data_IF_699176993039
#
_entry.id   IF_699176993039
#
_cell.length_a   1.000
_cell.length_b   1.000
_cell.length_c   1.000
_cell.angle_alpha   90.00
_cell.angle_beta   90.00
_cell.angle_gamma   90.00
#
_symmetry.space_group_name_H-M   'P 1'
#
loop_
_entity.id
_entity.type
_entity.pdbx_description
1 polymer ?
#
# COMPACT_ATOMS: atom_id res chain seq x y z
N UNK A 1 25.91 -1.56 -16.20
CA UNK A 1 25.34 -0.72 -15.41
C UNK A 1 23.43 -1.18 -15.81
N UNK A 2 22.44 -0.44 -15.21
CA UNK A 2 21.24 -0.60 -15.33
C UNK A 2 20.67 -0.86 -16.81
N UNK A 3 21.15 -0.27 -17.64
CA UNK A 3 20.98 -1.13 -18.85
C UNK A 3 20.99 -2.28 -18.89
N UNK A 4 22.60 -2.69 -18.88
CA UNK A 4 23.01 -4.32 -18.70
C UNK A 4 21.64 -4.90 -18.48
N UNK A 5 20.63 -4.57 -17.54
CA UNK A 5 19.67 -5.67 -16.74
C UNK A 5 18.50 -5.45 -17.46
N UNK A 6 18.07 -4.33 -18.48
CA UNK A 6 17.12 -4.00 -19.45
C UNK A 6 16.27 -3.76 -17.98
N UNK A 7 16.57 -2.59 -16.98
CA UNK A 7 15.93 -2.60 -15.83
C UNK A 7 14.53 -1.33 -16.27
N UNK A 8 13.41 -1.69 -15.83
CA UNK A 8 12.14 -0.75 -16.72
C UNK A 8 12.99 0.41 -16.20
N UNK A 9 12.33 1.47 -16.70
CA UNK A 9 12.85 3.11 -16.49
C UNK A 9 11.70 3.23 -15.45
N UNK A 10 10.40 3.04 -15.04
CA UNK A 10 9.48 3.02 -14.14
C UNK A 10 9.76 2.61 -12.49
N UNK A 11 10.84 2.39 -12.75
CA UNK A 11 11.98 1.12 -11.65
C UNK A 11 12.86 2.26 -10.69
N UNK A 12 12.81 3.55 -10.53
CA UNK A 12 13.86 4.20 -10.19
C UNK A 12 14.07 3.88 -8.99
N UNK A 13 15.95 4.42 -8.76
CA UNK A 13 16.68 3.88 -7.35
C UNK A 13 16.67 4.84 -6.67
N UNK A 14 15.69 4.74 -6.00
CA UNK A 14 15.48 5.80 -4.39
C UNK A 14 16.94 5.70 -3.58
N UNK A 15 17.32 4.68 -2.91
CA UNK A 15 18.35 4.18 -2.54
C UNK A 15 19.48 3.42 -3.00
N UNK A 16 20.83 4.01 -3.07
CA UNK A 16 22.29 3.17 -3.20
C UNK A 16 22.77 2.63 -1.83
N UNK A 17 23.24 1.07 -2.10
CA UNK A 17 23.36 0.59 -0.70
C UNK A 17 24.19 1.58 0.39
N UNK A 18 25.39 2.10 -0.14
CA UNK A 18 25.94 2.86 1.02
C UNK A 18 25.69 3.89 2.08
N UNK A 19 23.95 4.26 1.70
CA UNK A 19 23.28 5.20 1.95
C UNK A 19 22.10 4.46 1.82
N UNK A 20 21.93 3.64 2.55
CA UNK A 20 20.39 2.59 2.48
C UNK A 20 19.82 2.48 4.09
N UNK A 21 19.90 3.43 4.83
CA UNK A 21 19.76 3.57 6.11
C UNK A 21 18.20 2.56 6.41
N UNK A 22 17.16 2.61 5.73
CA UNK A 22 16.16 1.25 5.72
C UNK A 22 17.00 -0.02 6.33
N UNK A 23 17.48 -0.29 5.33
CA UNK A 23 18.04 -1.71 5.24
C UNK A 23 19.13 -2.05 6.29
N UNK A 24 19.94 -1.07 6.53
CA UNK A 24 21.30 -1.51 6.89
C UNK A 24 21.38 -0.64 8.78
N UNK A 25 20.88 0.06 8.78
CA UNK A 25 20.58 0.87 9.97
C UNK A 25 19.54 1.35 10.61
N UNK A 26 18.40 0.57 10.27
CA UNK A 26 16.63 0.65 10.65
C UNK A 26 16.13 -1.18 10.63
N UNK A 27 15.08 -0.79 10.84
CA UNK A 27 14.25 -2.04 10.66
C UNK A 27 13.83 -3.13 9.43
N UNK A 28 14.18 -1.98 8.38
CA UNK A 28 13.35 -2.70 7.18
C UNK A 28 14.52 -3.69 6.31
N UNK A 29 15.67 -4.32 6.64
CA UNK A 29 16.11 -5.52 6.43
C UNK A 29 15.15 -6.52 5.97
N UNK A 30 15.40 -7.06 4.76
CA UNK A 30 14.36 -7.58 3.84
C UNK A 30 12.94 -7.43 3.84
N UNK A 31 12.49 -6.14 4.35
CA UNK A 31 10.89 -5.35 4.85
C UNK A 31 10.87 -4.55 3.85
N UNK A 32 11.96 -3.22 3.22
CA UNK A 32 11.47 -2.14 2.31
C UNK A 32 10.26 -2.19 1.23
N UNK A 33 9.72 -3.76 0.72
CA UNK A 33 8.91 -3.78 0.15
C UNK A 33 7.71 -3.33 0.83
N UNK A 34 7.36 -3.54 2.17
CA UNK A 34 6.28 -2.80 2.96
C UNK A 34 6.12 -1.66 2.66
N UNK A 35 6.16 -0.56 2.53
CA UNK A 35 5.90 0.36 1.57
C UNK A 35 4.97 0.44 0.86
N UNK A 36 5.64 -0.23 0.16
CA UNK A 36 4.64 -0.63 -1.35
C UNK A 36 3.16 -1.21 -1.11
N UNK A 37 3.38 -2.38 0.12
CA UNK A 37 2.55 -3.16 0.67
C UNK A 37 1.86 -2.77 1.08
N UNK A 38 1.93 -1.45 2.21
CA UNK A 38 1.51 -0.75 2.68
C UNK A 38 0.27 0.31 1.81
N UNK A 39 0.68 0.84 0.77
CA UNK A 39 0.21 1.44 -0.20
C UNK A 39 -1.10 1.00 -0.67
N UNK A 40 -0.72 -0.32 -1.49
CA UNK A 40 -1.93 -0.93 -1.61
C UNK A 40 -3.32 -1.05 -0.56
N UNK A 41 -3.39 -1.33 0.92
CA UNK A 41 -3.39 -1.44 1.66
C UNK A 41 -4.75 0.17 1.84
N UNK A 42 -3.91 1.02 1.71
CA UNK A 42 -4.27 2.73 1.81
C UNK A 42 -4.96 3.12 0.98
N UNK A 43 -4.75 2.66 -0.60
CA UNK A 43 -5.32 2.95 -1.59
C UNK A 43 -7.07 2.53 -1.58
N UNK A 44 -6.85 1.45 -1.30
CA UNK A 44 -8.13 0.11 -1.34
C UNK A 44 -9.11 0.55 0.25
N UNK A 45 -8.13 0.96 1.39
CA UNK A 45 -8.89 1.24 2.39
C UNK A 45 -9.93 2.67 2.03
N UNK A 46 -9.38 4.26 1.54
CA UNK A 46 -9.78 5.10 0.98
C UNK A 46 -10.86 4.88 -0.31
N UNK A 47 -10.72 4.18 -1.02
CA UNK A 47 -11.45 3.59 -1.71
C UNK A 47 -12.89 3.20 -0.82
N UNK A 48 -13.16 2.79 0.24
CA UNK A 48 -14.38 2.86 0.70
C UNK A 48 -15.07 3.69 1.45
N UNK A 49 -14.21 5.21 1.18
CA UNK A 49 -14.82 5.82 1.21
C UNK A 49 -15.42 7.01 0.32
N UNK A 50 -14.38 6.75 -1.01
CA UNK A 50 -15.30 6.81 -2.20
C UNK A 50 -16.52 6.28 -2.60
N UNK A 51 -16.43 4.63 -2.36
CA UNK A 51 -17.52 4.17 -2.66
C UNK A 51 -18.84 4.45 -1.55
N UNK A 52 -18.72 4.88 -0.34
CA UNK A 52 -19.93 5.58 0.67
C UNK A 52 -20.13 6.66 -0.21
N UNK A 53 -19.64 7.38 -1.30
CA UNK A 53 -20.04 8.82 -1.52
C UNK A 53 -19.60 9.87 -0.83
N UNK A 54 -19.30 9.72 0.24
CA UNK A 54 -18.77 10.97 0.97
C UNK A 54 -17.87 10.56 1.93
N UNK A 55 -16.71 11.34 1.74
CA UNK A 55 -15.06 11.20 2.08
C UNK A 55 -15.08 10.72 3.80
N UNK A 56 -16.02 11.92 4.25
CA UNK A 56 -16.18 12.10 5.94
C UNK A 56 -17.17 11.04 6.15
N UNK A 57 -17.53 9.87 5.33
CA UNK A 57 -18.69 9.22 5.89
C UNK A 57 -18.16 7.91 7.57
N UNK A 58 -19.06 8.66 8.17
CA UNK A 58 -19.10 8.39 9.83
C UNK A 58 -18.55 6.88 10.32
N UNK A 59 -19.41 6.25 9.68
CA UNK A 59 -19.55 5.10 9.62
C UNK A 59 -18.50 4.08 9.39
N UNK A 60 -17.87 4.47 8.00
CA UNK A 60 -16.67 3.84 7.35
C UNK A 60 -15.61 4.21 8.61
N UNK A 61 -15.10 5.70 8.83
CA UNK A 61 -14.33 6.00 9.63
C UNK A 61 -14.71 5.06 10.76
N UNK A 62 -15.77 5.01 11.89
CA UNK A 62 -15.80 4.17 12.77
C UNK A 62 -15.25 2.31 11.85
N UNK A 63 -15.53 2.16 11.57
CA UNK A 63 -14.91 0.58 11.00
C UNK A 63 -13.52 0.49 10.80
N UNK A 64 -13.20 1.62 10.28
CA UNK A 64 -11.39 2.12 9.97
C UNK A 64 -10.77 1.98 11.40
N UNK A 65 -11.43 2.95 12.41
CA UNK A 65 -10.87 3.09 13.69
C UNK A 65 -10.62 1.82 14.39
N UNK A 66 -12.17 1.13 14.55
CA UNK A 66 -12.29 -0.17 15.23
C UNK A 66 -11.55 -1.58 14.85
N UNK A 67 -10.99 -1.48 13.46
CA UNK A 67 -10.60 -2.66 13.20
C UNK A 67 -9.39 -2.37 12.19
N UNK A 68 -8.54 -1.41 11.71
CA UNK A 68 -7.57 -1.02 11.66
C UNK A 68 -6.56 0.16 12.69
N UNK A 69 -6.82 1.15 13.85
CA UNK A 69 -6.10 1.22 13.96
C UNK A 69 -5.91 1.54 15.77
N UNK A 70 -7.32 0.97 15.96
CA UNK A 70 -7.33 0.36 17.99
C UNK A 70 -6.65 -1.20 17.66
N UNK A 71 -6.56 -1.48 17.23
CA UNK A 71 -6.51 -2.86 18.03
C UNK A 71 -5.09 -3.46 17.55
N UNK A 72 -3.91 -2.84 17.57
CA UNK A 72 -2.34 -2.63 17.09
C UNK A 72 -2.20 -4.50 16.79
N UNK A 73 -0.95 -4.94 17.32
CA UNK A 73 -1.10 -6.47 16.78
C UNK A 73 -2.10 -7.38 17.68
N UNK A 74 -3.00 -6.91 18.51
CA UNK A 74 -3.81 -8.02 18.98
C UNK A 74 -4.93 -9.17 18.34
N UNK A 75 -4.89 -8.72 16.99
CA UNK A 75 -5.78 -10.02 16.67
C UNK A 75 -5.12 -9.81 15.10
N UNK A 76 -4.80 -10.76 13.46
CA UNK A 76 -4.46 -11.04 12.72
C UNK A 76 -4.93 -10.26 11.99
N UNK A 77 -3.37 -9.05 11.12
CA UNK A 77 -4.24 -8.12 10.36
C UNK A 77 -4.95 -8.48 9.27
N UNK A 78 -4.93 -9.68 8.51
CA UNK A 78 -5.94 -10.09 7.38
C UNK A 78 -7.28 -10.38 7.99
N UNK A 79 -8.01 -10.70 9.15
CA UNK A 79 -8.99 -10.35 9.77
C UNK A 79 -9.81 -9.21 9.79
N UNK A 80 -8.97 -8.15 10.69
CA UNK A 80 -9.46 -6.79 10.70
C UNK A 80 -9.15 -6.72 9.75
N UNK A 81 -8.25 -6.37 8.62
CA UNK A 81 -8.66 -5.70 7.41
C UNK A 81 -10.30 -5.70 6.68
N UNK A 82 -10.14 -7.69 6.72
CA UNK A 82 -11.72 -8.22 6.21
C UNK A 82 -12.78 -7.59 7.07
N UNK A 83 -12.62 -7.53 8.30
CA UNK A 83 -13.90 -6.64 9.28
C UNK A 83 -14.13 -5.31 8.53
N UNK A 84 -13.27 -4.45 8.42
CA UNK A 84 -13.15 -3.23 8.16
C UNK A 84 -13.42 -3.00 6.25
N UNK A 85 -12.79 -3.61 5.50
CA UNK A 85 -13.83 -3.55 4.10
C UNK A 85 -14.32 -4.32 3.77
N UNK A 86 -14.51 -5.76 3.96
CA UNK A 86 -15.71 -7.13 3.66
C UNK A 86 -15.04 -7.75 2.55
N UNK A 87 -13.57 -7.62 2.18
CA UNK A 87 -12.92 -8.22 1.40
C UNK A 87 -11.16 -8.10 1.82
N UNK A 88 -10.23 -8.81 1.02
CA UNK A 88 -8.83 -8.59 0.81
C UNK A 88 -8.68 -7.58 -0.03
N UNK A 89 -7.69 -6.60 0.47
CA UNK A 89 -7.21 -5.44 -0.24
C UNK A 89 -6.62 -5.83 -1.69
N UNK A 90 -7.36 -4.88 -2.57
CA UNK A 90 -6.94 -4.94 -4.57
C UNK A 90 -5.97 -4.12 -4.16
N UNK A 91 -4.76 -4.76 -5.78
CA UNK A 91 -4.04 -3.33 -5.77
C UNK A 91 -4.50 -2.07 -7.02
N UNK A 92 -5.90 -2.28 -7.71
CA UNK A 92 -6.37 -2.02 -8.75
C UNK A 92 -6.31 0.02 -8.36
N UNK A 93 -6.12 0.48 -6.80
CA UNK A 93 -6.95 1.64 -6.49
C UNK A 93 -5.14 1.82 -6.58
N UNK A 94 -4.18 1.33 -6.30
CA UNK A 94 -2.41 1.83 -6.16
C UNK A 94 -2.48 1.84 -7.58
N UNK A 95 -2.61 1.03 -8.67
CA UNK A 95 -2.02 0.91 -10.02
C UNK A 95 -2.89 2.14 -10.67
N UNK A 96 -4.27 2.67 -10.18
CA UNK A 96 -4.77 4.00 -11.36
C UNK A 96 -3.77 4.80 -10.34
N UNK A 97 -3.71 5.17 -9.15
CA UNK A 97 -2.96 6.31 -8.49
C UNK A 97 -1.95 6.39 -9.26
N UNK A 98 -0.74 5.34 -9.52
CA UNK A 98 0.51 5.25 -10.15
C UNK A 98 0.22 5.62 -12.18
N UNK A 99 -0.56 5.40 -12.24
CA UNK A 99 -1.25 5.68 -13.77
C UNK A 99 -0.11 4.34 -14.61
N UNK A 100 -0.78 3.49 -14.00
CA UNK A 100 -0.24 1.67 -14.16
C UNK A 100 -1.16 0.83 -15.37
N UNK A 101 -2.36 1.15 -14.77
CA UNK A 101 -3.58 0.62 -15.29
C UNK A 101 -3.25 0.80 -16.83
N UNK A 102 -2.99 2.02 -17.41
CA UNK A 102 -3.42 2.13 -18.47
C UNK A 102 -2.47 2.58 -19.62
N UNK A 103 -1.45 1.68 -19.67
CA UNK A 103 -0.26 1.13 -20.15
C UNK A 103 -1.06 1.45 -21.90
N UNK A 104 -0.13 2.21 -23.04
CA UNK A 104 -0.40 2.45 -24.00
C UNK A 104 -0.10 0.89 -24.70
N UNK A 105 -0.84 0.04 -25.37
CA UNK A 105 -0.60 -0.94 -26.02
C UNK A 105 0.51 -0.89 -26.52
N UNK A 106 1.54 -0.51 -27.03
CA UNK A 106 2.45 -0.71 -27.93
C UNK A 106 2.66 -2.01 -28.29
#
# INVERSE_FOLDING_TARGET
TLARIKMPREIVMRHRPTQFQHLFGGGYAAGYYSYMWSEVLDADAFAAFEESGDIFHGPTARKLHDHVYAPGGSRDPADLYLAFRGRLPKADGLLKQRGLLDAPQN
#
